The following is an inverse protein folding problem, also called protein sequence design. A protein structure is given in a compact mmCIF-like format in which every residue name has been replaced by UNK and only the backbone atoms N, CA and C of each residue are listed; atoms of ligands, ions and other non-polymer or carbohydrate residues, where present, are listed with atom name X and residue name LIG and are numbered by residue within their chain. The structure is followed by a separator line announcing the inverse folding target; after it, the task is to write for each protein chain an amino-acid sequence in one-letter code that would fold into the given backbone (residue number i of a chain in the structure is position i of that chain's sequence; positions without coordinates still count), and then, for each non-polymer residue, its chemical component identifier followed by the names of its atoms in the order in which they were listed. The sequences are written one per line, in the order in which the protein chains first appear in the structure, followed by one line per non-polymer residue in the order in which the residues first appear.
data_IF_661938879457
#
_entry.id   IF_661938879457
#
_cell.length_a   1.000
_cell.length_b   1.000
_cell.length_c   1.000
_cell.angle_alpha   90.00
_cell.angle_beta   90.00
_cell.angle_gamma   90.00
#
_symmetry.space_group_name_H-M   'P 1'
#
loop_
_entity.id
_entity.type
_entity.pdbx_description
1 polymer ?
#
# COMPACT_ATOMS: atom_id res chain seq x y z
N UNK A 1 -41.17 -25.88 8.79
CA UNK A 1 -40.56 -26.78 7.39
C UNK A 1 -40.23 -26.54 6.44
N UNK A 2 -38.36 -26.74 6.42
CA UNK A 2 -37.78 -25.87 5.33
C UNK A 2 -38.32 -25.98 3.87
N UNK A 3 -39.49 -24.56 3.66
CA UNK A 3 -39.56 -24.72 1.96
C UNK A 3 -38.36 -25.41 0.98
N UNK A 4 -38.79 -26.20 0.32
CA UNK A 4 -38.18 -27.23 -0.65
C UNK A 4 -37.98 -26.01 -2.10
N UNK A 5 -36.84 -25.45 -1.86
CA UNK A 5 -36.56 -24.67 -3.15
C UNK A 5 -36.41 -25.05 -4.26
N UNK A 6 -36.99 -24.52 -5.52
CA UNK A 6 -37.24 -25.02 -6.80
C UNK A 6 -35.09 -25.37 -7.35
N UNK A 7 -35.32 -26.08 -7.89
CA UNK A 7 -33.94 -26.45 -9.07
C UNK A 7 -33.08 -25.14 -9.33
N UNK A 8 -34.44 -24.46 -10.49
CA UNK A 8 -34.32 -23.30 -11.18
C UNK A 8 -33.98 -21.78 -9.80
N UNK A 9 -35.09 -22.22 -8.79
CA UNK A 9 -34.22 -20.89 -7.75
C UNK A 9 -33.03 -20.63 -7.39
N UNK A 10 -32.64 -22.32 -6.91
CA UNK A 10 -31.02 -22.77 -6.67
C UNK A 10 -29.97 -21.96 -7.54
N UNK A 11 -30.62 -22.57 -8.79
CA UNK A 11 -29.46 -22.42 -9.94
C UNK A 11 -29.32 -20.33 -9.89
N UNK A 12 -30.31 -19.73 -10.15
CA UNK A 12 -30.55 -18.28 -9.44
C UNK A 12 -29.58 -17.99 -8.82
N UNK A 13 -30.00 -18.34 -7.33
CA UNK A 13 -28.90 -18.02 -6.45
C UNK A 13 -26.84 -17.67 -6.82
N UNK A 14 -27.30 -19.30 -7.41
CA UNK A 14 -25.64 -19.96 -7.27
C UNK A 14 -25.38 -18.66 -8.55
N UNK A 15 -25.81 -18.50 -9.17
CA UNK A 15 -25.73 -17.51 -10.31
C UNK A 15 -25.21 -16.00 -9.70
N UNK A 16 -26.03 -15.59 -8.87
CA UNK A 16 -26.10 -14.17 -7.87
C UNK A 16 -24.41 -14.11 -7.35
N UNK A 17 -24.53 -15.44 -6.49
CA UNK A 17 -23.31 -15.27 -5.45
C UNK A 17 -22.14 -15.94 -5.86
N UNK A 18 -22.31 -16.40 -7.51
CA UNK A 18 -20.63 -16.25 -8.05
C UNK A 18 -20.45 -14.98 -8.99
N UNK A 19 -21.49 -13.79 -8.82
CA UNK A 19 -21.36 -12.41 -9.48
C UNK A 19 -20.70 -11.43 -8.13
N UNK A 20 -21.41 -12.25 -6.99
CA UNK A 20 -20.93 -11.30 -5.89
C UNK A 20 -19.49 -11.82 -5.54
N UNK A 21 -19.16 -13.51 -5.51
CA UNK A 21 -17.74 -13.97 -5.17
C UNK A 21 -16.70 -12.93 -6.35
N UNK A 22 -17.06 -13.14 -7.45
CA UNK A 22 -15.89 -12.39 -8.12
C UNK A 22 -15.77 -11.05 -8.20
N UNK A 23 -16.81 -10.25 -8.25
CA UNK A 23 -16.58 -8.82 -7.19
C UNK A 23 -15.42 -8.72 -6.46
N UNK A 24 -15.63 -9.54 -5.07
CA UNK A 24 -14.95 -9.41 -3.97
C UNK A 24 -13.86 -9.71 -4.48
N UNK A 25 -13.46 -10.94 -5.50
CA UNK A 25 -12.33 -11.45 -5.58
C UNK A 25 -11.68 -10.12 -6.47
N UNK A 26 -11.92 -9.58 -7.40
CA UNK A 26 -11.61 -8.45 -7.86
C UNK A 26 -10.70 -7.49 -7.24
N UNK A 27 -11.65 -6.87 -6.13
CA UNK A 27 -11.39 -6.04 -5.30
C UNK A 27 -10.31 -6.37 -4.12
N UNK A 28 -9.85 -7.47 -4.12
CA UNK A 28 -9.05 -8.59 -3.23
C UNK A 28 -7.84 -8.43 -3.87
N UNK A 29 -8.00 -8.69 -5.13
CA UNK A 29 -6.68 -8.60 -6.43
C UNK A 29 -6.11 -7.26 -6.50
N UNK A 30 -7.13 -6.39 -6.93
CA UNK A 30 -6.68 -4.76 -6.66
C UNK A 30 -5.89 -4.29 -5.50
N UNK A 31 -6.34 -4.49 -4.39
CA UNK A 31 -5.73 -4.34 -3.06
C UNK A 31 -4.75 -5.27 -2.49
N UNK A 32 -4.54 -6.33 -3.40
CA UNK A 32 -3.14 -7.38 -3.29
C UNK A 32 -2.12 -6.51 -4.62
N UNK A 33 -2.53 -5.78 -5.34
CA UNK A 33 -1.76 -5.04 -6.33
C UNK A 33 -1.12 -4.45 -5.92
N UNK A 34 -1.97 -3.28 -5.51
CA UNK A 34 -1.28 -2.29 -4.95
C UNK A 34 -0.29 -2.04 -3.41
N UNK A 35 -0.45 -3.60 -2.81
CA UNK A 35 0.64 -3.64 -1.75
C UNK A 35 1.82 -3.86 -2.52
N UNK A 36 1.49 -5.13 -3.41
CA UNK A 36 3.03 -5.63 -3.90
C UNK A 36 3.35 -4.46 -4.66
N UNK A 37 2.83 -3.33 -5.02
CA UNK A 37 3.83 -2.19 -5.88
C UNK A 37 4.64 -1.72 -5.12
N UNK A 38 3.81 -1.46 -4.02
CA UNK A 38 3.95 -0.32 -2.45
C UNK A 38 5.50 -1.34 -2.29
N UNK A 39 5.37 -2.41 -1.72
CA UNK A 39 6.33 -3.73 -1.35
C UNK A 39 7.74 -2.77 -2.75
N UNK A 40 7.49 -3.17 -3.79
CA UNK A 40 8.72 -3.22 -5.05
C UNK A 40 8.97 -1.43 -4.75
N UNK A 41 8.09 -1.04 -5.05
CA UNK A 41 8.79 0.74 -4.65
C UNK A 41 10.25 0.89 -3.29
N UNK A 42 9.23 0.47 -2.18
CA UNK A 42 10.17 0.15 -1.29
C UNK A 42 11.49 -0.61 -1.14
N UNK A 43 11.56 -1.59 -1.93
CA UNK A 43 12.20 -2.41 -2.01
C UNK A 43 13.87 -1.57 -3.57
N UNK A 44 13.28 -1.14 -4.29
CA UNK A 44 13.94 -0.73 -5.37
C UNK A 44 14.63 0.95 -4.07
N UNK A 45 13.81 1.07 -3.45
CA UNK A 45 14.20 2.72 -2.66
C UNK A 45 15.11 2.47 -1.83
N UNK A 46 15.67 0.97 -1.05
CA UNK A 46 15.88 0.11 -0.25
C UNK A 46 17.47 -0.02 -1.04
N UNK A 47 16.98 -0.70 -2.12
CA UNK A 47 18.23 -1.22 -3.29
C UNK A 47 19.09 -0.12 -3.47
N UNK A 48 18.66 0.99 -3.76
CA UNK A 48 19.11 2.12 -3.80
C UNK A 48 19.98 3.03 -3.51
N UNK A 49 19.22 2.64 -1.75
CA UNK A 49 20.01 3.43 -0.49
C UNK A 49 20.91 2.37 0.26
N UNK A 50 21.14 1.41 -0.51
CA UNK A 50 22.28 0.74 0.29
C UNK A 50 23.53 -0.11 -0.79
N UNK A 51 24.48 -0.19 0.09
CA UNK A 51 25.60 -0.89 -0.44
C UNK A 51 25.08 -2.38 -0.76
N UNK A 52 25.91 -3.12 -1.57
CA UNK A 52 25.77 -4.31 -1.75
C UNK A 52 26.29 -5.44 -0.68
N UNK A 53 27.04 -4.61 0.50
CA UNK A 53 26.86 -5.76 1.52
C UNK A 53 25.45 -5.11 2.60
N UNK A 54 24.51 -4.62 2.18
CA UNK A 54 23.10 -4.36 2.50
C UNK A 54 23.37 -3.31 3.82
N UNK A 55 24.42 -2.35 3.94
CA UNK A 55 24.62 -1.58 5.07
C UNK A 55 23.67 -0.16 4.05
N UNK A 56 23.44 0.58 4.67
CA UNK A 56 23.06 2.10 3.87
C UNK A 56 24.01 3.01 3.64
N UNK A 57 23.93 3.31 2.01
CA UNK A 57 24.94 4.18 1.77
C UNK A 57 25.58 5.81 2.77
N UNK A 58 26.79 5.89 3.20
CA UNK A 58 26.81 6.50 3.66
C UNK A 58 26.48 8.11 3.33
N UNK A 59 26.81 8.58 1.68
CA UNK A 59 26.28 9.57 1.37
C UNK A 59 24.56 9.64 1.23
N UNK A 60 23.94 8.73 1.63
CA UNK A 60 22.05 8.90 1.29
C UNK A 60 22.01 9.29 2.86
N UNK A 61 22.67 8.93 3.84
CA UNK A 61 22.77 8.64 5.13
C UNK A 61 22.69 10.24 5.78
N UNK A 62 23.77 10.99 5.37
CA UNK A 62 23.80 12.39 5.51
C UNK A 62 23.19 13.41 4.75
N UNK A 63 23.11 12.57 3.13
CA UNK A 63 22.08 13.71 2.68
C UNK A 63 20.55 13.75 3.20
N UNK A 64 19.72 12.38 3.82
CA UNK A 64 18.41 12.21 4.60
C UNK A 64 18.74 13.02 5.45
N UNK A 65 19.62 13.33 5.86
CA UNK A 65 19.70 13.68 7.92
C UNK A 65 19.99 15.29 7.52
N UNK A 66 20.21 15.81 6.25
CA UNK A 66 20.85 17.22 6.49
C UNK A 66 19.56 17.98 5.47
N UNK A 67 18.19 16.99 5.15
CA UNK A 67 17.39 17.21 4.49
C UNK A 67 16.14 17.46 5.74
N UNK A 68 15.98 16.18 6.27
CA UNK A 68 15.63 16.24 7.72
C UNK A 68 15.81 17.55 8.46
N UNK A 69 17.00 18.18 8.74
CA UNK A 69 17.67 19.08 9.92
C UNK A 69 17.00 20.27 9.26
N UNK A 70 17.16 20.58 7.70
CA UNK A 70 16.65 21.36 7.20
C UNK A 70 14.95 21.85 6.96
N UNK A 71 14.60 21.19 7.19
CA UNK A 71 12.59 21.22 7.22
C UNK A 71 12.50 21.37 8.60
N UNK A 72 13.17 21.01 9.52
CA UNK A 72 12.66 21.02 10.75
C UNK A 72 13.16 22.55 11.14
N UNK A 73 14.58 23.02 10.92
CA UNK A 73 14.80 24.51 10.76
C UNK A 73 13.75 25.73 10.19
N UNK A 74 13.48 25.03 9.09
CA UNK A 74 12.03 26.24 8.25
C UNK A 74 10.71 25.81 9.07
N UNK A 75 10.30 24.89 9.50
CA UNK A 75 9.29 24.99 10.17
C UNK A 75 9.38 26.08 11.46
N UNK A 76 10.51 25.96 12.27
CA UNK A 76 10.76 26.16 13.73
C UNK A 76 10.98 28.20 13.25
N UNK A 77 11.53 28.15 11.66
CA UNK A 77 11.52 29.38 11.54
C UNK A 77 10.33 29.88 11.09
N UNK A 78 9.14 29.37 10.83
CA UNK A 78 8.16 29.68 10.24
C UNK A 78 7.14 30.32 11.37
N UNK A 79 7.24 28.74 12.17
CA UNK A 79 6.25 29.28 13.32
C UNK A 79 6.68 30.44 14.13
N UNK A 80 7.92 30.71 14.03
CA UNK A 80 8.42 31.79 14.86
C UNK A 80 8.12 33.11 13.84
N UNK A 81 8.16 32.97 12.55
CA UNK A 81 7.69 34.45 12.08
C UNK A 81 6.30 35.07 11.83
N UNK A 82 5.24 34.30 12.31
CA UNK A 82 3.89 34.10 12.79
C UNK A 82 3.56 34.40 13.93
N UNK A 83 4.14 34.05 15.41
CA UNK A 83 4.10 34.93 16.34
C UNK A 83 4.68 36.29 16.20
#
# INVERSE_FOLDING_TARGET
MAESRTPEELEAEIALQREQLAGTVDELAAKLDVKAHAQHTVADLKDAATTDSGKPRPEVLAAAGSLVAMAVVLVVWRLRRHR
#
